data_IF_041937552259
#
_entry.id   IF_041937552259
#
_cell.length_a   1.000
_cell.length_b   1.000
_cell.length_c   1.000
_cell.angle_alpha   90.00
_cell.angle_beta   90.00
_cell.angle_gamma   90.00
#
_symmetry.space_group_name_H-M   'P 1'
#
loop_
_entity.id
_entity.type
_entity.pdbx_description
1 polymer ?
#
# COMPACT_ATOMS: atom_id res chain seq x y z
N UNK A 1 -4.60 -14.97 -17.88
CA UNK A 1 -4.97 -13.75 -17.91
C UNK A 1 -6.04 -13.36 -16.75
N UNK A 2 -5.31 -11.67 -16.13
CA UNK A 2 -6.12 -10.95 -14.80
C UNK A 2 -6.88 -9.94 -15.77
N UNK A 3 -8.41 -9.52 -14.94
CA UNK A 3 -8.66 -8.12 -15.27
C UNK A 3 -8.78 -7.25 -14.92
N UNK A 4 -8.74 -6.36 -15.48
CA UNK A 4 -8.43 -4.59 -14.89
C UNK A 4 -9.09 -3.26 -15.11
N UNK A 5 -9.44 -2.77 -14.17
CA UNK A 5 -10.24 -1.60 -13.52
C UNK A 5 -11.26 -2.17 -13.21
N UNK A 6 -11.33 -3.28 -11.99
CA UNK A 6 -12.42 -3.98 -11.45
C UNK A 6 -12.95 -2.77 -10.47
N UNK A 7 -14.36 -2.34 -10.38
CA UNK A 7 -14.02 -1.88 -9.08
C UNK A 7 -14.56 -2.78 -8.15
N UNK A 8 -13.80 -2.46 -6.92
CA UNK A 8 -14.32 -3.09 -5.74
C UNK A 8 -14.76 -2.11 -4.21
N UNK A 9 -15.78 -2.30 -4.37
CA UNK A 9 -16.24 -1.38 -2.97
C UNK A 9 -15.62 -1.40 -1.85
N UNK A 10 -15.28 -0.47 -0.88
CA UNK A 10 -14.78 -0.43 0.22
C UNK A 10 -15.87 -0.38 1.01
N UNK A 11 -15.50 -1.70 2.09
CA UNK A 11 -16.68 -2.26 3.21
C UNK A 11 -15.79 -1.94 4.70
N UNK A 12 -16.48 -1.71 5.47
CA UNK A 12 -15.67 -0.82 6.39
C UNK A 12 -16.90 -1.76 7.79
N UNK A 13 -16.29 -2.67 8.29
CA UNK A 13 -17.26 -3.48 9.26
C UNK A 13 -18.47 -3.86 9.12
N UNK A 14 -18.65 -4.56 7.46
CA UNK A 14 -19.38 -5.08 7.19
C UNK A 14 -20.36 -4.15 6.27
N UNK A 15 -19.94 -2.42 6.50
CA UNK A 15 -20.79 -1.66 5.95
C UNK A 15 -20.08 -0.82 4.58
N UNK A 16 -20.89 -0.74 3.20
CA UNK A 16 -20.03 -0.23 1.93
C UNK A 16 -19.91 1.25 2.37
N UNK A 17 -18.99 1.57 2.68
CA UNK A 17 -18.63 3.08 2.76
C UNK A 17 -19.49 4.39 1.45
N UNK A 18 -19.56 3.34 0.30
CA UNK A 18 -20.19 4.32 -0.90
C UNK A 18 -18.70 5.10 -1.99
N UNK A 19 -17.67 4.21 -1.58
CA UNK A 19 -16.37 4.77 -2.24
C UNK A 19 -15.84 2.81 -2.95
N UNK A 20 -15.99 3.03 -4.10
CA UNK A 20 -14.95 1.98 -4.68
C UNK A 20 -12.98 2.18 -5.22
N UNK A 21 -12.58 1.19 -5.30
CA UNK A 21 -11.25 1.24 -5.43
C UNK A 21 -11.04 0.36 -6.74
N UNK A 22 -10.61 1.12 -7.78
CA UNK A 22 -9.91 -0.14 -8.91
C UNK A 22 -8.96 -0.98 -8.62
N UNK A 23 -9.12 -2.38 -9.15
CA UNK A 23 -8.16 -3.50 -8.52
C UNK A 23 -7.93 -4.14 -9.95
N UNK A 24 -6.62 -4.35 -9.98
CA UNK A 24 -6.34 -5.83 -10.74
C UNK A 24 -7.16 -7.36 -10.76
N UNK A 25 -7.83 -7.85 -10.63
CA UNK A 25 -8.23 -9.30 -10.16
C UNK A 25 -8.39 -10.16 -11.21
N UNK A 26 -7.98 -11.38 -9.97
CA UNK A 26 -8.02 -12.84 -11.22
C UNK A 26 -8.52 -13.73 -10.21
N UNK A 27 -9.36 -14.15 -10.32
CA UNK A 27 -10.54 -15.42 -9.72
C UNK A 27 -10.81 -14.51 -8.43
N UNK A 28 -10.09 -15.01 -7.02
CA UNK A 28 -10.66 -14.31 -6.13
C UNK A 28 -9.46 -13.53 -5.35
N UNK A 29 -8.42 -13.04 -6.24
CA UNK A 29 -7.37 -12.41 -5.76
C UNK A 29 -7.39 -10.80 -6.44
N UNK A 30 -7.06 -9.74 -5.16
CA UNK A 30 -7.46 -8.48 -5.85
C UNK A 30 -6.32 -7.55 -5.06
N UNK A 31 -6.11 -6.77 -6.53
CA UNK A 31 -4.84 -5.97 -6.09
C UNK A 31 -5.59 -4.25 -6.52
N UNK A 32 -5.08 -3.61 -5.45
CA UNK A 32 -6.15 -2.25 -5.65
C UNK A 32 -4.55 -1.45 -6.51
N UNK A 33 -5.32 -0.82 -7.14
CA UNK A 33 -3.76 -0.36 -8.28
C UNK A 33 -3.13 0.76 -7.57
N UNK A 34 -4.09 1.63 -7.03
CA UNK A 34 -3.47 2.73 -5.95
C UNK A 34 -2.20 2.12 -4.70
N UNK A 35 -2.50 0.99 -4.34
CA UNK A 35 -0.86 0.57 -3.87
C UNK A 35 0.28 0.20 -4.88
N UNK A 36 0.19 0.14 -5.76
CA UNK A 36 1.15 -0.17 -6.77
C UNK A 36 0.95 1.12 -7.75
N UNK A 37 0.27 1.54 -8.45
CA UNK A 37 0.73 2.94 -9.01
C UNK A 37 1.05 3.96 -8.09
N UNK A 38 0.54 4.08 -6.88
CA UNK A 38 1.11 5.45 -5.79
C UNK A 38 1.91 4.87 -4.64
N UNK A 39 1.46 4.02 -4.27
CA UNK A 39 2.28 3.30 -3.14
C UNK A 39 3.58 3.06 -3.76
N UNK A 40 3.46 2.39 -4.27
CA UNK A 40 4.47 1.37 -5.03
C UNK A 40 5.68 2.56 -5.49
N UNK A 41 5.14 3.60 -6.18
CA UNK A 41 6.15 4.59 -7.28
C UNK A 41 6.64 5.82 -6.48
N UNK A 42 6.23 6.11 -5.39
CA UNK A 42 6.41 7.07 -4.68
C UNK A 42 5.89 8.44 -4.76
N UNK A 43 4.67 8.16 -5.57
CA UNK A 43 3.31 9.19 -5.81
C UNK A 43 2.41 9.39 -4.33
N UNK A 44 2.76 8.93 -3.58
CA UNK A 44 1.70 9.18 -2.31
C UNK A 44 2.12 10.66 -2.00
N UNK A 45 1.22 11.69 -2.01
CA UNK A 45 1.50 13.11 -1.59
C UNK A 45 1.39 13.58 -0.04
N UNK A 46 2.47 14.04 0.32
CA UNK A 46 2.38 15.18 1.67
C UNK A 46 2.78 16.44 1.99
N UNK A 47 1.65 17.19 1.20
CA UNK A 47 1.78 19.04 1.30
C UNK A 47 1.85 19.09 2.83
N UNK A 48 1.37 18.72 3.86
CA UNK A 48 1.38 19.07 4.78
C UNK A 48 2.56 18.68 5.96
N UNK A 49 3.77 18.84 4.82
CA UNK A 49 5.01 18.96 5.61
C UNK A 49 5.43 19.59 6.45
N UNK A 50 5.03 21.17 6.31
CA UNK A 50 5.49 22.03 6.58
C UNK A 50 4.90 22.53 7.80
N UNK A 51 3.19 22.04 8.04
CA UNK A 51 2.56 21.75 9.18
C UNK A 51 3.43 20.88 10.34
N UNK A 52 3.76 19.89 9.75
CA UNK A 52 4.38 18.73 10.70
C UNK A 52 5.46 19.27 11.48
N UNK A 53 6.23 19.95 10.58
CA UNK A 53 7.82 20.75 11.33
C UNK A 53 7.38 22.09 12.12
N UNK A 54 6.25 22.79 12.40
CA UNK A 54 6.11 23.61 12.66
C UNK A 54 5.19 23.32 14.12
N UNK A 55 4.45 22.17 14.12
CA UNK A 55 3.68 21.24 15.18
C UNK A 55 4.85 20.72 16.17
N UNK A 56 5.55 19.75 15.53
CA UNK A 56 6.96 19.55 15.90
C UNK A 56 8.14 20.36 17.04
N UNK A 57 8.75 21.45 16.13
CA UNK A 57 8.93 22.58 16.88
C UNK A 57 8.40 23.42 18.24
N UNK A 58 7.22 23.78 17.84
CA UNK A 58 6.25 23.74 19.41
C UNK A 58 6.34 22.66 20.33
N UNK A 59 6.19 21.64 20.14
CA UNK A 59 6.06 20.61 20.98
C UNK A 59 7.65 20.42 21.60
N UNK A 60 8.31 20.75 21.18
CA UNK A 60 10.37 21.13 21.33
C UNK A 60 10.19 22.22 22.73
N UNK A 61 9.79 23.49 22.12
CA UNK A 61 9.74 24.71 22.64
C UNK A 61 9.04 24.67 23.84
N UNK A 62 7.33 24.18 24.02
CA UNK A 62 6.44 24.30 25.18
C UNK A 62 6.19 22.63 25.30
N UNK A 63 6.44 22.13 25.75
CA UNK A 63 6.09 20.72 25.80
C UNK A 63 5.13 20.33 27.03
N UNK A 64 5.03 21.15 28.20
CA UNK A 64 4.09 20.91 28.93
C UNK A 64 2.22 21.92 28.62
N UNK A 65 2.54 22.44 28.01
CA UNK A 65 1.44 23.45 27.56
C UNK A 65 0.65 22.31 25.94
N UNK A 66 1.84 22.35 25.36
CA UNK A 66 1.36 20.90 24.07
C UNK A 66 0.98 19.86 25.01
N UNK A 67 1.20 19.42 25.38
CA UNK A 67 0.53 17.88 26.02
C UNK A 67 -0.74 18.28 26.56
N UNK A 68 -1.03 19.28 26.71
CA UNK A 68 -2.18 19.42 27.22
C UNK A 68 -3.28 19.78 26.37
N UNK A 69 -2.73 20.00 25.09
CA UNK A 69 -3.97 20.17 24.11
C UNK A 69 -4.18 19.01 23.14
N UNK A 70 -5.29 18.22 23.11
CA UNK A 70 -5.29 16.90 23.00
C UNK A 70 -5.71 17.39 21.09
N UNK A 71 -5.89 18.22 20.34
CA UNK A 71 -6.22 18.61 19.38
C UNK A 71 -4.98 18.16 18.62
N UNK A 72 -3.81 18.71 18.91
CA UNK A 72 -2.29 19.18 18.38
C UNK A 72 -1.48 17.78 18.27
N UNK A 73 -2.11 16.86 19.47
CA UNK A 73 -1.46 15.87 19.32
C UNK A 73 -2.30 14.62 18.61
N UNK A 74 -3.51 14.83 18.26
CA UNK A 74 -4.12 13.91 17.42
C UNK A 74 -3.55 14.58 15.62
N UNK A 75 -3.50 16.15 15.56
CA UNK A 75 -3.17 16.35 14.18
C UNK A 75 -1.45 16.01 14.19
N UNK A 76 -0.65 16.05 15.25
CA UNK A 76 0.73 15.41 15.25
C UNK A 76 0.43 13.55 14.60
N UNK A 77 -0.14 13.45 15.25
CA UNK A 77 0.11 11.55 14.75
C UNK A 77 -0.58 11.26 13.36
N UNK A 78 -1.64 11.67 13.49
CA UNK A 78 -1.92 11.96 11.72
C UNK A 78 -0.85 12.10 11.02
N UNK A 79 -0.13 13.20 11.34
CA UNK A 79 0.72 13.81 9.90
C UNK A 79 1.95 13.08 10.19
N UNK A 80 2.36 12.58 11.27
CA UNK A 80 3.43 11.50 11.60
C UNK A 80 3.07 10.11 10.38
N UNK A 81 1.50 10.14 10.55
CA UNK A 81 1.51 8.58 9.65
C UNK A 81 1.61 9.08 7.97
N UNK A 82 1.17 10.27 7.89
CA UNK A 82 1.24 11.05 6.39
C UNK A 82 2.72 10.80 5.82
N UNK A 83 3.50 11.40 6.69
CA UNK A 83 4.75 11.45 6.80
C UNK A 83 5.71 10.29 6.29
N UNK A 84 5.03 8.80 7.57
CA UNK A 84 5.77 7.50 7.02
C UNK A 84 5.06 6.96 6.17
N UNK A 85 3.84 7.10 5.31
CA UNK A 85 3.41 6.55 4.16
C UNK A 85 3.91 7.05 3.38
N UNK A 86 4.38 8.67 2.55
CA UNK A 86 5.29 8.91 1.87
C UNK A 86 6.38 8.54 2.12
N UNK A 87 7.50 8.34 3.01
CA UNK A 87 9.04 8.14 2.90
C UNK A 87 8.62 6.62 2.55
N UNK A 88 7.96 5.51 3.26
CA UNK A 88 7.73 4.13 2.32
C UNK A 88 7.34 4.28 0.92
N UNK A 89 6.78 5.18 0.38
CA UNK A 89 6.58 5.39 -1.10
C UNK A 89 7.53 5.96 -1.50
N UNK A 90 8.75 6.72 -1.29
CA UNK A 90 9.89 6.90 -1.83
C UNK A 90 10.62 6.13 -1.84
N UNK A 91 10.96 5.71 -0.32
CA UNK A 91 11.49 3.64 -0.44
C UNK A 91 11.37 3.20 -1.53
N UNK A 92 9.86 2.77 -2.15
CA UNK A 92 9.62 2.06 -2.76
C UNK A 92 10.63 2.55 -4.16
N UNK A 93 10.17 3.67 -4.57
CA UNK A 93 10.58 4.57 -5.30
C UNK A 93 12.15 3.99 -6.02
N UNK A 94 12.54 4.72 -4.94
CA UNK A 94 14.79 4.15 -5.04
C UNK A 94 14.45 2.74 -5.15
N UNK A 95 14.13 1.68 -4.80
CA UNK A 95 14.05 0.15 -4.97
C UNK A 95 13.72 0.13 -6.65
N UNK A 96 12.47 0.95 -7.01
CA UNK A 96 11.93 0.59 -8.60
C UNK A 96 13.07 0.95 -9.28
N UNK A 97 14.06 2.36 -8.80
CA UNK A 97 14.79 2.82 -9.91
C UNK A 97 16.31 1.86 -9.86
N UNK A 98 16.65 1.69 -8.89
CA UNK A 98 17.82 0.91 -8.41
C UNK A 98 17.73 -0.43 -9.19
N UNK A 99 16.48 -0.94 -9.14
CA UNK A 99 16.09 -2.57 -9.69
C UNK A 99 15.72 -3.01 -11.30
N UNK A 100 16.12 -1.10 -11.69
CA UNK A 100 15.99 -0.77 -13.70
C UNK A 100 14.73 -0.55 -13.92
N UNK A 101 13.41 -0.73 -13.19
CA UNK A 101 12.26 -0.29 -13.32
C UNK A 101 11.59 1.28 -13.84
N UNK A 102 10.71 1.55 -14.70
CA UNK A 102 10.67 2.37 -14.66
C UNK A 102 9.08 2.70 -13.73
N UNK A 103 8.66 3.59 -12.89
CA UNK A 103 7.65 4.19 -12.31
C UNK A 103 6.79 4.43 -13.01
N UNK A 104 6.48 4.78 -14.02
CA UNK A 104 5.46 5.29 -15.01
C UNK A 104 5.46 4.70 -16.01
N UNK A 105 6.24 2.88 -16.08
CA UNK A 105 5.76 2.01 -17.18
C UNK A 105 4.62 1.08 -17.03
N UNK A 106 3.39 1.15 -17.68
CA UNK A 106 2.50 0.09 -17.74
C UNK A 106 3.20 -1.17 -17.87
N UNK A 107 4.01 -1.26 -18.48
CA UNK A 107 4.31 -2.55 -18.90
C UNK A 107 5.61 -3.26 -17.30
N UNK A 108 6.04 -2.39 -16.64
CA UNK A 108 6.94 -2.91 -15.38
C UNK A 108 5.83 -2.90 -14.70
N UNK A 109 4.55 -2.01 -14.69
CA UNK A 109 3.71 -2.41 -13.46
C UNK A 109 3.12 -3.36 -13.83
N UNK A 110 2.68 -4.27 -14.83
CA UNK A 110 1.82 -5.14 -15.45
C UNK A 110 2.98 -6.38 -14.67
N UNK A 111 3.85 -6.65 -15.18
CA UNK A 111 4.91 -6.93 -14.56
C UNK A 111 5.18 -7.69 -13.07
N UNK A 112 5.04 -6.20 -12.45
CA UNK A 112 4.97 -6.28 -10.96
C UNK A 112 3.66 -7.01 -10.60
N UNK A 113 2.68 -6.50 -11.00
CA UNK A 113 1.28 -7.44 -10.83
C UNK A 113 1.14 -8.48 -11.17
N UNK A 114 1.66 -8.93 -12.21
CA UNK A 114 2.00 -10.91 -12.55
C UNK A 114 1.97 -11.72 -11.37
N UNK A 115 3.32 -11.18 -11.26
CA UNK A 115 4.25 -11.45 -9.95
C UNK A 115 3.99 -11.80 -9.10
N UNK A 116 3.15 -10.42 -8.60
CA UNK A 116 2.01 -10.71 -7.39
C UNK A 116 1.20 -11.85 -7.44
N UNK A 117 0.13 -11.73 -8.36
CA UNK A 117 -0.84 -12.65 -8.59
C UNK A 117 -0.08 -14.15 -8.36
N UNK A 118 0.91 -14.31 -9.25
CA UNK A 118 1.36 -15.52 -9.38
C UNK A 118 1.45 -16.13 -7.70
N UNK A 119 2.24 -15.21 -7.04
CA UNK A 119 2.88 -15.63 -5.37
C UNK A 119 1.68 -15.75 -4.76
N UNK A 120 0.48 -14.75 -4.55
CA UNK A 120 -1.24 -15.12 -3.99
C UNK A 120 -1.08 -16.66 -4.81
N UNK A 121 -1.40 -16.82 -5.25
CA UNK A 121 -1.52 -18.39 -6.31
C UNK A 121 -1.04 -19.29 -5.21
N UNK A 122 0.27 -18.98 -5.38
CA UNK A 122 1.01 -20.40 -4.85
C UNK A 122 1.26 -19.89 -2.97
N UNK A 123 0.71 -19.12 -2.37
CA UNK A 123 0.89 -18.76 -0.84
C UNK A 123 0.31 -19.73 -0.32
N UNK A 124 -1.50 -20.25 -0.69
CA UNK A 124 -2.03 -21.12 -0.10
C UNK A 124 -2.22 -20.63 0.83
N UNK A 125 -3.37 -19.19 1.03
CA UNK A 125 -3.98 -18.21 1.80
C UNK A 125 -5.26 -18.94 2.37
N UNK A 126 -5.39 -18.92 3.81
CA UNK A 126 -6.50 -19.48 4.13
C UNK A 126 -7.85 -18.72 4.02
N UNK A 127 -9.06 -19.53 3.74
CA UNK A 127 -9.74 -18.64 3.03
C UNK A 127 -11.13 -18.13 4.00
N UNK A 128 -10.59 -17.84 5.42
CA UNK A 128 -11.27 -16.85 5.97
C UNK A 128 -11.28 -15.56 6.50
N UNK A 129 -12.68 -14.40 6.42
CA UNK A 129 -12.33 -13.74 6.88
C UNK A 129 -11.59 -12.90 8.06
N UNK A 130 -10.70 -11.64 8.18
CA UNK A 130 -9.79 -11.50 8.98
C UNK A 130 -8.19 -12.00 9.16
N UNK A 131 -8.21 -13.17 8.27
CA UNK A 131 -6.63 -13.52 7.94
C UNK A 131 -6.08 -12.99 7.26
N UNK A 132 -4.54 -12.90 7.95
CA UNK A 132 -3.37 -12.19 7.05
C UNK A 132 -2.75 -13.11 7.09
N UNK A 133 -1.77 -12.72 5.97
CA UNK A 133 -0.51 -13.19 5.56
C UNK A 133 0.21 -12.82 4.80
N UNK A 134 1.88 -12.61 5.08
CA UNK A 134 3.03 -11.73 4.59
C UNK A 134 4.02 -12.77 3.69
N UNK A 135 3.84 -12.32 2.18
CA UNK A 135 4.62 -12.59 1.70
C UNK A 135 6.04 -12.28 0.81
N UNK A 136 7.55 -12.71 1.06
CA UNK A 136 8.32 -12.12 0.80
C UNK A 136 8.38 -13.00 -1.34
N UNK A 137 8.81 -12.48 -1.95
CA UNK A 137 9.12 -13.04 -2.90
C UNK A 137 10.19 -12.49 -3.87
N UNK A 138 10.87 -12.46 -4.63
CA UNK A 138 12.31 -11.92 -5.69
C UNK A 138 11.43 -12.23 -7.09
N UNK A 139 11.40 -11.02 -7.99
CA UNK A 139 11.02 -10.57 -8.95
C UNK A 139 12.73 -10.24 -10.28
N UNK A 140 12.60 -11.13 -11.49
CA UNK A 140 13.69 -10.30 -12.20
C UNK A 140 13.67 -9.32 -12.21
N UNK A 141 14.59 -8.17 -12.23
CA UNK A 141 14.36 -7.13 -13.28
C UNK A 141 15.62 -6.61 -13.97
N UNK A 142 15.80 -5.62 -14.81
CA UNK A 142 17.26 -5.10 -15.69
C UNK A 142 17.98 -5.18 -15.19
N UNK A 143 18.46 -4.70 -13.92
CA UNK A 143 19.68 -4.92 -13.15
C UNK A 143 19.08 -5.48 -11.95
N UNK A 144 19.05 -6.96 -11.85
CA UNK A 144 19.29 -8.13 -11.41
C UNK A 144 17.96 -8.93 -10.78
N UNK A 145 17.93 -8.42 -9.55
CA UNK A 145 16.39 -9.28 -8.83
C UNK A 145 16.39 -7.95 -7.88
N UNK A 146 14.90 -7.91 -7.95
CA UNK A 146 14.32 -7.42 -6.37
C UNK A 146 13.02 -7.96 -5.89
N UNK A 147 13.41 -7.63 -4.57
CA UNK A 147 12.70 -8.31 -3.56
C UNK A 147 11.83 -7.65 -2.97
N UNK A 148 10.14 -8.28 -3.03
CA UNK A 148 8.89 -7.85 -2.80
C UNK A 148 8.71 -8.75 -1.62
N UNK A 149 8.05 -8.01 -0.40
CA UNK A 149 7.36 -7.85 0.56
C UNK A 149 5.67 -7.78 0.54
N UNK A 150 5.07 -8.27 0.63
CA UNK A 150 3.53 -8.51 -0.09
C UNK A 150 2.53 -8.56 1.33
N UNK A 151 1.76 -7.73 2.14
CA UNK A 151 1.28 -8.19 2.89
C UNK A 151 -1.00 -8.29 2.52
N UNK A 152 -0.80 -9.69 2.84
CA UNK A 152 -2.74 -9.99 2.05
C UNK A 152 -3.86 -10.00 3.07
N UNK A 153 -4.88 -10.30 2.96
CA UNK A 153 -5.72 -10.42 3.73
C UNK A 153 -7.33 -11.15 3.20
N UNK A 154 -8.13 -11.79 3.72
CA UNK A 154 -9.27 -12.39 3.43
C UNK A 154 -9.98 -11.40 3.86
N UNK A 155 -11.07 -10.71 2.97
CA UNK A 155 -12.13 -9.60 3.20
C UNK A 155 -13.20 -10.44 2.49
N UNK A 156 -14.30 -10.02 2.99
CA UNK A 156 -15.78 -10.05 2.19
C UNK A 156 -15.92 -9.29 1.23
N UNK A 157 -16.28 -9.25 0.08
CA UNK A 157 -17.18 -8.15 -1.20
C UNK A 157 -18.34 -8.22 -0.56
N UNK A 158 -19.62 -7.34 -1.31
CA UNK A 158 -20.28 -7.03 -1.16
C UNK A 158 -21.58 -8.26 -1.50
N UNK A 159 -21.36 -9.28 -1.89
CA UNK A 159 -21.49 -10.30 -2.92
C UNK A 159 -21.77 -11.16 -1.78
N UNK A 160 -20.92 -11.46 -0.46
CA UNK A 160 -20.90 -12.21 0.44
C UNK A 160 -19.67 -13.22 -0.38
N UNK A 161 -19.11 -13.14 -1.30
CA UNK A 161 -18.01 -13.95 -1.32
C UNK A 161 -16.81 -13.21 -0.99
N UNK A 162 -15.60 -14.40 -0.75
CA UNK A 162 -14.49 -14.44 -0.14
C UNK A 162 -13.33 -14.03 -0.97
N UNK A 163 -12.55 -12.52 -0.71
CA UNK A 163 -11.40 -12.25 -1.31
C UNK A 163 -10.18 -11.99 -0.70
N UNK A 164 -8.98 -12.35 -1.51
CA UNK A 164 -7.90 -12.48 -1.15
C UNK A 164 -7.21 -10.72 -1.59
N UNK A 165 -7.16 -10.04 -0.45
CA UNK A 165 -6.85 -8.83 -0.71
C UNK A 165 -5.25 -7.97 -0.42
N UNK A 166 -4.86 -7.49 -1.58
CA UNK A 166 -3.29 -6.62 -1.24
C UNK A 166 -3.31 -5.44 -0.50
N UNK A 167 -2.85 -5.51 0.60
CA UNK A 167 -3.21 -4.74 1.87
C UNK A 167 -2.12 -3.63 1.27
N UNK A 168 -0.64 -4.15 1.19
CA UNK A 168 0.71 -3.08 0.98
C UNK A 168 1.49 -3.90 -0.07
N UNK A 169 2.32 -3.06 -0.17
CA UNK A 169 3.54 -3.85 -1.11
C UNK A 169 4.64 -2.93 -0.47
N UNK A 170 5.88 -3.62 -0.29
CA UNK A 170 6.91 -2.73 -0.57
C UNK A 170 8.04 -3.54 -1.24
N UNK A 171 9.33 -2.92 -1.85
CA UNK A 171 10.10 -2.80 -2.77
C UNK A 171 11.68 -2.75 -1.85
N UNK A 172 12.10 -4.10 -2.38
CA UNK A 172 14.07 -3.68 -1.72
C UNK A 172 14.76 -4.24 -3.32
N UNK A 173 15.26 -3.37 -3.82
CA UNK A 173 16.42 -3.55 -4.34
C UNK A 173 18.10 -3.70 -3.66
N UNK A 174 18.60 -4.74 -3.55
CA UNK A 174 20.01 -4.88 -3.60
C UNK A 174 21.12 -4.48 -4.48
#
# INVERSE_FOLDING_TARGET
>A
MFEQDIDVPVVLGNRPTGKTVKCYRKGIIYLPKDKIHIYGTGKVPFPEREELAQLKAERKTNQKAFSKDKAKQTRVEELEKKEHNYERSQGNLKSLKAAGLNPDSLEDELKIVSHLIEEAEKMGIELQIGVKKDCFSKIDTPNGKMGITSKWSVKQGLDGNLLVYLESVIYSAR
#
